data_IF_748627759827
#
_entry.id   IF_748627759827
#
_cell.length_a   1.000
_cell.length_b   1.000
_cell.length_c   1.000
_cell.angle_alpha   90.00
_cell.angle_beta   90.00
_cell.angle_gamma   90.00
#
_symmetry.space_group_name_H-M   'P 1'
#
loop_
_entity.id
_entity.type
_entity.pdbx_description
1 polymer ?
#
# COMPACT_ATOMS: atom_id res chain seq x y z
N UNK A 1 -15.55 -17.38 7.23
CA UNK A 1 -16.78 -17.79 6.65
C UNK A 1 -17.91 -17.66 6.90
N UNK A 2 -18.93 -17.42 8.26
CA UNK A 2 -20.23 -17.48 8.20
C UNK A 2 -19.99 -15.83 8.30
N UNK A 3 -19.54 -14.88 8.96
CA UNK A 3 -20.03 -12.84 8.91
C UNK A 3 -19.54 -12.86 7.44
N UNK A 4 -18.66 -13.54 6.84
CA UNK A 4 -18.98 -12.96 5.19
C UNK A 4 -19.92 -13.00 4.24
N UNK A 5 -20.58 -14.88 4.79
CA UNK A 5 -21.68 -15.04 3.94
C UNK A 5 -23.00 -14.55 4.51
N UNK A 6 -23.15 -14.08 5.73
CA UNK A 6 -24.16 -13.43 6.43
C UNK A 6 -24.11 -11.81 6.18
N UNK A 7 -23.15 -11.16 5.70
CA UNK A 7 -22.24 -9.72 4.25
C UNK A 7 -23.50 -9.96 2.96
N UNK A 8 -23.35 -11.00 2.48
CA UNK A 8 -23.69 -11.00 1.55
C UNK A 8 -25.26 -11.49 1.54
N UNK A 9 -25.67 -11.90 2.26
CA UNK A 9 -27.42 -11.97 1.92
C UNK A 9 -28.45 -11.07 2.71
N UNK A 10 -27.30 -10.18 3.20
CA UNK A 10 -27.96 -8.53 3.87
C UNK A 10 -28.79 -7.83 2.54
N UNK A 11 -27.60 -8.68 1.27
CA UNK A 11 -27.81 -7.56 -0.35
C UNK A 11 -29.14 -8.44 -1.26
N UNK A 12 -29.29 -9.72 -0.60
CA UNK A 12 -29.98 -10.09 -1.50
C UNK A 12 -30.80 -11.02 -0.87
N UNK A 13 -31.76 -10.25 -0.40
CA UNK A 13 -32.98 -10.29 0.53
C UNK A 13 -34.13 -10.17 -0.63
N UNK A 14 -35.16 -11.69 -0.65
CA UNK A 14 -36.22 -12.03 -1.31
C UNK A 14 -37.38 -10.82 -0.77
N UNK A 15 -38.03 -10.24 -1.83
CA UNK A 15 -39.52 -9.36 -1.84
C UNK A 15 -39.58 -9.32 -3.47
N UNK A 16 -41.02 -9.51 -3.97
CA UNK A 16 -41.69 -9.66 -4.99
C UNK A 16 -42.04 -8.04 -5.24
N UNK A 17 -41.29 -6.66 -4.87
CA UNK A 17 -41.67 -5.01 -5.17
C UNK A 17 -40.48 -4.42 -6.08
N UNK A 18 -40.81 -3.95 -7.21
CA UNK A 18 -39.36 -3.82 -7.74
C UNK A 18 -39.33 -2.52 -7.29
N UNK A 19 -38.83 -2.53 -6.19
CA UNK A 19 -38.12 -1.06 -6.39
C UNK A 19 -36.71 -1.24 -6.69
N UNK A 20 -36.45 -0.59 -7.03
CA UNK A 20 -34.54 0.04 -7.90
C UNK A 20 -34.06 0.53 -6.58
N UNK A 21 -33.74 -0.88 -5.71
CA UNK A 21 -32.72 -0.54 -4.70
C UNK A 21 -31.14 -0.04 -5.04
N UNK A 22 -30.75 0.34 -4.96
CA UNK A 22 -29.41 0.94 -5.60
C UNK A 22 -28.35 -0.50 -4.50
N UNK A 23 -28.05 -0.83 -6.09
CA UNK A 23 -27.09 -2.31 -5.62
C UNK A 23 -26.22 -1.90 -4.65
N UNK A 24 -25.62 -1.92 -3.14
CA UNK A 24 -25.16 -1.89 -2.05
C UNK A 24 -23.71 -2.08 -3.08
N UNK A 25 -22.54 -1.52 -2.80
CA UNK A 25 -21.28 -2.14 -3.33
C UNK A 25 -20.93 -2.74 -1.68
N UNK A 26 -20.76 -3.24 -2.18
CA UNK A 26 -19.77 -4.43 -1.00
C UNK A 26 -18.11 -4.70 -0.71
N UNK A 27 -17.37 -4.16 -1.82
CA UNK A 27 -16.15 -4.76 -2.17
C UNK A 27 -15.77 -3.67 -3.22
N UNK A 28 -14.20 -3.39 -2.58
CA UNK A 28 -13.88 -1.98 -3.37
C UNK A 28 -12.25 -2.63 -3.63
N UNK A 29 -12.11 -2.23 -4.87
CA UNK A 29 -10.20 -2.05 -4.69
C UNK A 29 -9.70 -0.80 -4.63
N UNK A 30 -8.44 -0.78 -4.35
CA UNK A 30 -7.66 0.46 -4.64
C UNK A 30 -6.47 0.52 -5.46
N UNK A 31 -6.79 0.89 -6.48
CA UNK A 31 -5.37 1.04 -7.98
C UNK A 31 -4.29 1.92 -6.77
N UNK A 32 -2.83 1.71 -6.99
CA UNK A 32 -2.44 1.91 -6.85
C UNK A 32 -1.59 2.49 -7.55
N UNK A 33 -0.27 3.49 -8.17
CA UNK A 33 0.89 3.58 -8.86
C UNK A 33 1.75 4.17 -8.48
N UNK A 34 3.14 3.88 -8.42
CA UNK A 34 4.28 5.15 -8.11
C UNK A 34 4.31 5.65 -9.43
N UNK A 35 4.32 7.04 -9.25
CA UNK A 35 4.69 7.94 -10.07
C UNK A 35 6.19 8.14 -10.51
N UNK A 36 7.06 8.62 -9.09
CA UNK A 36 8.25 9.74 -8.75
C UNK A 36 8.47 8.81 -7.50
N UNK A 37 10.42 8.82 -7.90
CA UNK A 37 10.69 8.98 -6.64
C UNK A 37 12.02 9.72 -6.35
N UNK A 38 11.44 10.72 -5.63
CA UNK A 38 12.63 12.26 -5.38
C UNK A 38 13.45 11.85 -4.46
N UNK A 39 14.28 10.52 -4.01
CA UNK A 39 15.29 10.20 -3.20
C UNK A 39 16.64 10.04 -3.74
N UNK A 40 17.81 10.36 -3.54
CA UNK A 40 18.69 9.64 -3.98
C UNK A 40 19.67 8.97 -2.93
N UNK A 41 18.90 7.65 -2.70
CA UNK A 41 19.70 6.98 -1.78
C UNK A 41 21.06 6.28 -2.14
N UNK A 42 21.71 6.50 -3.08
CA UNK A 42 23.05 5.79 -3.86
C UNK A 42 23.15 4.18 -3.39
N UNK A 43 21.94 3.88 -3.57
CA UNK A 43 22.44 2.25 -3.65
C UNK A 43 20.45 1.68 -4.57
N UNK A 44 20.56 0.43 -4.64
CA UNK A 44 19.90 0.01 -5.60
C UNK A 44 18.42 0.41 -4.27
N UNK A 45 17.18 0.34 -4.22
CA UNK A 45 16.24 0.59 -3.52
C UNK A 45 15.01 -0.42 -3.63
N UNK A 46 14.20 -0.56 -2.54
CA UNK A 46 13.05 -1.50 -2.19
C UNK A 46 12.50 -0.91 -2.08
N UNK A 47 11.45 -0.74 -2.55
CA UNK A 47 10.34 0.25 -1.65
C UNK A 47 8.87 -0.60 -1.42
N UNK A 48 8.25 -1.14 -0.15
CA UNK A 48 7.47 -2.18 0.33
C UNK A 48 6.52 -1.08 0.55
N UNK A 49 5.04 -1.20 -0.13
CA UNK A 49 3.49 -0.63 -0.12
C UNK A 49 2.61 -1.47 0.51
N UNK A 50 1.61 -0.78 1.67
CA UNK A 50 1.17 -1.99 2.48
C UNK A 50 -0.26 -0.70 2.76
N UNK A 51 -1.56 -1.69 3.20
CA UNK A 51 -2.46 -0.80 3.56
C UNK A 51 -2.35 -1.17 4.94
N UNK A 52 -2.34 -0.24 5.98
CA UNK A 52 -2.34 -0.30 7.60
C UNK A 52 -3.74 0.05 8.08
N UNK A 53 -4.56 -0.25 9.18
CA UNK A 53 -5.50 0.07 9.58
C UNK A 53 -5.16 0.78 11.31
N UNK A 54 -5.55 1.76 11.02
CA UNK A 54 -4.60 2.43 12.66
C UNK A 54 -5.45 1.94 13.74
N UNK A 55 -6.76 2.25 13.61
CA UNK A 55 -7.95 1.17 14.88
C UNK A 55 -7.54 0.31 15.05
N UNK A 56 -7.25 -0.74 14.03
CA UNK A 56 -7.07 -2.11 14.52
C UNK A 56 -5.13 -2.78 15.09
N UNK A 57 -4.51 -1.24 14.43
CA UNK A 57 -3.29 -1.49 15.07
C UNK A 57 -3.01 -2.76 13.68
N UNK A 58 -3.11 -2.78 12.86
CA UNK A 58 -2.23 -4.02 11.43
C UNK A 58 -2.67 -3.68 10.76
N UNK A 59 -1.68 -4.48 9.44
CA UNK A 59 -1.32 -4.42 8.20
C UNK A 59 -2.79 -5.35 7.73
N UNK A 60 -3.46 -4.27 6.40
CA UNK A 60 -4.71 -4.94 6.11
C UNK A 60 -4.71 -5.90 4.56
N UNK A 61 -3.40 -5.51 3.95
CA UNK A 61 -2.98 -6.03 3.16
C UNK A 61 -1.46 -6.76 2.78
N UNK A 62 -1.19 -7.30 2.18
CA UNK A 62 0.03 -8.00 2.02
C UNK A 62 1.02 -6.60 1.01
N UNK A 63 2.38 -6.77 0.88
CA UNK A 63 3.22 -5.87 0.67
C UNK A 63 3.43 -6.22 -0.63
N UNK A 64 3.15 -4.96 -1.68
CA UNK A 64 3.54 -4.16 -2.88
C UNK A 64 4.94 -4.07 -2.94
N UNK A 65 6.12 -4.70 -3.64
CA UNK A 65 7.47 -4.46 -4.03
C UNK A 65 7.80 -3.41 -5.36
N UNK A 66 8.00 -2.36 -5.06
CA UNK A 66 8.63 -1.55 -6.15
C UNK A 66 10.19 -1.47 -6.16
N UNK A 67 11.02 -1.68 -6.86
CA UNK A 67 12.33 -1.86 -6.91
C UNK A 67 13.03 -0.55 -8.00
N UNK A 68 14.02 0.08 -7.38
CA UNK A 68 14.46 1.47 -8.15
C UNK A 68 16.08 1.01 -7.95
N UNK A 69 16.42 1.16 -9.35
CA UNK A 69 18.45 0.91 -9.62
C UNK A 69 18.68 2.23 -8.84
N UNK A 70 20.01 2.06 -8.77
CA UNK A 70 20.98 3.48 -7.96
C UNK A 70 21.13 4.49 -9.13
N UNK A 71 20.68 3.89 -10.28
CA UNK A 71 20.98 4.74 -11.80
C UNK A 71 19.65 5.75 -11.86
N UNK A 72 18.70 5.37 -10.72
CA UNK A 72 17.19 6.45 -10.75
C UNK A 72 16.06 5.57 -11.27
N UNK A 73 14.73 6.27 -11.08
CA UNK A 73 13.63 5.77 -11.47
C UNK A 73 13.50 5.45 -12.64
N UNK A 74 13.80 6.22 -13.56
CA UNK A 74 13.29 6.70 -14.86
C UNK A 74 13.71 5.28 -15.58
N UNK A 75 14.93 4.54 -15.73
CA UNK A 75 15.65 3.70 -16.08
C UNK A 75 14.74 2.10 -15.68
N UNK A 76 14.37 2.04 -14.55
CA UNK A 76 13.56 0.57 -14.08
C UNK A 76 12.24 0.75 -14.46
N UNK A 77 11.50 1.78 -14.79
CA UNK A 77 9.78 1.61 -14.87
C UNK A 77 9.63 1.67 -16.35
N UNK A 78 10.51 1.39 -17.46
CA UNK A 78 10.28 1.80 -18.71
C UNK A 78 9.53 0.71 -19.11
N UNK A 79 10.49 -0.84 -18.42
CA UNK A 79 10.19 -1.88 -18.89
C UNK A 79 8.57 -2.61 -18.82
N UNK A 80 7.95 -2.76 -17.93
CA UNK A 80 7.06 -3.67 -17.57
C UNK A 80 5.67 -3.06 -16.43
N UNK A 81 5.13 -1.91 -16.33
CA UNK A 81 4.22 -1.24 -15.21
C UNK A 81 4.46 -1.79 -13.64
N UNK A 82 5.97 -2.48 -13.71
CA UNK A 82 6.38 -2.82 -12.14
C UNK A 82 6.22 -2.21 -11.27
N UNK A 83 5.43 -0.86 -11.17
CA UNK A 83 5.58 0.27 -10.12
C UNK A 83 3.44 0.23 -9.66
N UNK A 84 2.52 -0.45 -10.51
CA UNK A 84 1.69 -0.35 -10.29
C UNK A 84 0.89 -1.32 -9.71
N UNK A 85 -0.22 -1.41 -8.90
CA UNK A 85 -0.77 -2.97 -7.95
C UNK A 85 -2.03 -2.42 -8.51
N UNK A 86 -3.23 -3.09 -7.41
CA UNK A 86 -4.43 -3.15 -7.48
C UNK A 86 -4.69 -3.74 -6.19
N UNK A 87 -4.98 -3.05 -5.06
CA UNK A 87 -5.10 -3.89 -3.43
C UNK A 87 -6.79 -4.66 -3.66
N UNK A 88 -6.94 -5.75 -3.17
CA UNK A 88 -7.65 -6.05 -3.79
C UNK A 88 -8.61 -6.41 -2.25
N UNK A 89 -10.18 -6.57 -2.84
CA UNK A 89 -10.94 -7.56 -1.55
C UNK A 89 -11.09 -6.72 -0.12
N UNK A 90 -11.12 -5.09 -0.27
CA UNK A 90 -11.67 -4.33 0.62
C UNK A 90 -12.52 -3.76 1.04
N UNK A 91 -13.44 -4.15 1.92
CA UNK A 91 -14.49 -4.22 2.64
C UNK A 91 -15.20 -2.09 2.76
N UNK A 92 -16.55 -2.31 3.14
CA UNK A 92 -16.62 -0.92 3.44
C UNK A 92 -16.35 -0.63 5.01
N UNK A 93 -15.68 -1.34 5.85
CA UNK A 93 -15.37 -1.10 6.75
C UNK A 93 -13.81 -1.30 6.77
N UNK A 94 -13.46 -1.47 6.05
CA UNK A 94 -11.99 -0.90 6.12
C UNK A 94 -11.45 0.45 5.31
N UNK A 95 -12.84 0.63 4.60
CA UNK A 95 -12.21 1.71 3.90
C UNK A 95 -13.10 3.17 5.08
N UNK A 96 -12.09 3.03 6.37
CA UNK A 96 -11.98 4.07 7.08
C UNK A 96 -11.41 5.51 7.47
N UNK A 97 -11.42 6.06 8.13
CA UNK A 97 -10.45 7.04 8.38
C UNK A 97 -9.18 6.89 8.95
N UNK A 98 -9.10 5.41 8.83
CA UNK A 98 -7.93 5.78 9.94
C UNK A 98 -7.36 4.73 8.83
N UNK A 99 -7.64 4.20 7.87
CA UNK A 99 -7.03 3.45 6.46
C UNK A 99 -5.89 4.51 6.32
N UNK A 100 -4.56 3.70 6.57
CA UNK A 100 -3.13 4.24 6.02
C UNK A 100 -2.46 3.70 4.83
N UNK A 101 -1.79 4.41 4.08
CA UNK A 101 -0.89 3.56 3.32
C UNK A 101 1.04 3.81 3.31
N UNK A 102 1.30 3.04 3.85
CA UNK A 102 2.58 2.60 4.50
C UNK A 102 3.89 2.22 3.09
N UNK A 103 4.71 3.31 3.10
CA UNK A 103 5.58 2.87 2.42
C UNK A 103 7.17 2.51 2.75
N UNK A 104 7.26 1.26 2.88
CA UNK A 104 8.86 0.86 3.55
C UNK A 104 10.08 1.16 2.75
N UNK A 105 10.84 2.32 2.99
CA UNK A 105 12.42 2.03 1.93
C UNK A 105 13.44 1.07 2.61
N UNK A 106 13.96 0.55 1.96
CA UNK A 106 14.76 -0.52 2.10
C UNK A 106 16.17 -0.52 1.04
N UNK A 107 16.95 0.00 1.78
CA UNK A 107 18.43 -0.04 1.10
C UNK A 107 19.12 -0.74 0.36
N UNK A 108 19.68 -1.51 -0.50
CA UNK A 108 20.64 -2.67 -0.83
C UNK A 108 21.71 -2.59 -1.37
N UNK A 109 22.41 -3.13 -0.04
CA UNK A 109 23.57 -2.71 -0.52
C UNK A 109 24.47 -3.75 0.32
N UNK A 110 25.96 -3.05 0.82
CA UNK A 110 27.15 -3.44 1.61
C UNK A 110 26.23 -3.32 3.05
N UNK A 111 26.79 -4.07 3.93
CA UNK A 111 26.74 -3.46 5.60
C UNK A 111 26.78 -2.27 5.83
N UNK A 112 28.51 -1.95 5.85
CA UNK A 112 29.07 -0.99 6.09
C UNK A 112 29.57 -0.48 4.91
N UNK A 113 28.65 1.08 5.00
CA UNK A 113 29.20 2.09 4.26
C UNK A 113 30.73 2.48 4.14
N UNK A 114 32.06 1.82 3.38
CA UNK A 114 33.55 2.47 2.95
C UNK A 114 33.24 2.66 2.12
N UNK A 115 33.78 4.10 2.10
CA UNK A 115 34.36 4.96 0.54
C UNK A 115 35.87 4.15 0.12
N UNK A 116 36.53 4.14 1.30
CA UNK A 116 37.54 3.25 0.98
C UNK A 116 37.39 1.70 0.73
N UNK A 117 37.34 1.63 -0.72
CA UNK A 117 38.06 0.86 -2.13
C UNK A 117 39.04 -0.77 -1.71
N UNK A 118 39.39 -0.64 0.05
CA UNK A 118 39.87 -1.46 0.31
C UNK A 118 39.54 -3.17 0.80
N UNK A 119 38.35 -2.74 1.08
CA UNK A 119 37.70 -4.43 1.72
C UNK A 119 36.71 -4.85 0.23
N UNK A 120 37.09 -5.11 -0.43
CA UNK A 120 36.55 -6.16 -1.97
C UNK A 120 35.92 -7.31 -1.30
N UNK A 121 36.02 -8.10 0.52
CA UNK A 121 35.41 -9.00 0.31
C UNK A 121 34.11 -9.55 1.03
N UNK A 122 33.24 -8.81 0.32
CA UNK A 122 31.58 -9.31 0.93
C UNK A 122 30.91 -9.00 -0.27
N UNK A 123 30.80 -9.55 -1.70
CA UNK A 123 29.64 -9.84 -1.89
C UNK A 123 28.21 -9.90 -2.24
N UNK A 124 28.35 -9.99 -0.74
CA UNK A 124 26.37 -10.26 -0.21
C UNK A 124 26.01 -8.28 0.03
N UNK A 125 24.54 -9.01 -0.59
CA UNK A 125 23.76 -7.39 -0.75
C UNK A 125 23.02 -7.95 0.64
N UNK A 126 22.97 -6.60 1.73
CA UNK A 126 21.72 -6.48 3.12
C UNK A 126 20.61 -5.62 2.60
N UNK A 127 19.58 -6.42 2.41
CA UNK A 127 18.29 -5.15 3.30
C UNK A 127 18.48 -4.58 4.56
N UNK A 128 18.49 -3.12 4.15
CA UNK A 128 18.66 -2.22 5.49
C UNK A 128 17.66 -1.12 5.39
N UNK A 129 16.82 -0.75 6.48
CA UNK A 129 16.38 -0.02 6.81
C UNK A 129 16.60 1.36 6.59
N UNK A 130 15.88 2.26 5.42
CA UNK A 130 16.33 3.21 4.75
C UNK A 130 15.43 4.58 5.62
N UNK A 131 14.04 4.23 5.63
CA UNK A 131 12.99 5.41 6.11
C UNK A 131 11.53 4.58 6.09
N UNK A 132 10.78 5.03 6.58
CA UNK A 132 9.30 5.05 6.00
C UNK A 132 8.52 6.60 5.41
N UNK A 133 7.58 6.10 4.83
CA UNK A 133 6.53 7.23 4.27
C UNK A 133 4.87 7.05 4.55
N UNK A 134 4.10 7.72 5.28
CA UNK A 134 2.77 7.26 6.03
C UNK A 134 2.10 8.16 5.30
N UNK A 135 0.90 7.55 4.41
CA UNK A 135 -0.50 8.94 3.90
C UNK A 135 -1.58 8.04 4.33
N UNK A 136 -2.45 9.21 4.74
CA UNK A 136 -3.95 8.93 5.15
C UNK A 136 -4.36 8.93 3.83
N UNK A 137 -5.27 7.77 3.89
CA UNK A 137 -6.52 7.70 2.58
C UNK A 137 -7.76 7.98 3.36
N UNK A 138 -7.60 9.12 4.28
CA UNK A 138 -9.03 9.44 4.89
C UNK A 138 -10.38 9.59 4.19
N UNK A 139 -9.57 10.92 3.34
CA UNK A 139 -9.87 11.78 2.14
C UNK A 139 -10.44 10.85 0.89
N UNK A 140 -9.43 9.88 0.84
CA UNK A 140 -10.05 9.17 -0.74
C UNK A 140 -10.90 8.44 -0.65
N UNK A 141 -11.25 7.80 0.97
CA UNK A 141 -12.37 7.25 0.93
C UNK A 141 -13.57 7.69 1.23
N UNK A 142 -13.92 9.23 1.26
CA UNK A 142 -14.98 9.47 1.31
C UNK A 142 -15.90 9.89 0.02
N UNK A 143 -17.29 9.58 -0.22
CA UNK A 143 -17.86 9.39 -1.27
C UNK A 143 -18.56 10.69 -1.62
N UNK A 144 -17.83 11.81 -1.53
CA UNK A 144 -18.09 13.04 -1.34
C UNK A 144 -17.17 13.83 -2.86
N UNK A 145 -17.19 12.98 -4.07
CA UNK A 145 -16.79 13.34 -5.14
C UNK A 145 -16.61 14.74 -5.35
N UNK A 146 -17.85 16.09 -5.10
CA UNK A 146 -17.74 17.69 -4.63
C UNK A 146 -17.06 18.46 -4.37
N UNK A 147 -17.13 17.55 -3.07
CA UNK A 147 -16.35 18.80 -1.80
C UNK A 147 -14.63 18.40 -1.87
N UNK A 148 -14.37 17.25 -2.12
CA UNK A 148 -13.14 17.09 -2.26
C UNK A 148 -12.30 17.85 -3.95
N UNK A 149 -12.86 18.25 -4.35
CA UNK A 149 -12.16 18.81 -5.75
C UNK A 149 -11.36 20.33 -5.31
N UNK A 150 -12.51 20.96 -3.60
CA UNK A 150 -11.91 22.25 -2.98
C UNK A 150 -10.51 22.10 -2.79
N UNK A 151 -10.83 20.89 -1.58
CA UNK A 151 -9.51 20.91 -0.96
C UNK A 151 -8.39 20.14 -1.61
N UNK A 152 -8.85 19.08 -2.25
CA UNK A 152 -7.03 18.72 -3.23
C UNK A 152 -6.60 19.54 -4.28
N UNK A 153 -7.10 20.56 -4.54
CA UNK A 153 -6.69 21.34 -5.55
C UNK A 153 -5.50 22.57 -4.54
N UNK A 154 -5.44 22.17 -3.42
CA UNK A 154 -4.79 23.26 -2.03
C UNK A 154 -3.29 22.81 -1.92
N UNK A 155 -2.77 20.99 -2.62
CA UNK A 155 -1.82 20.74 -2.54
C UNK A 155 -1.07 19.67 -3.65
N UNK A 156 -1.68 19.93 -4.53
CA UNK A 156 -1.27 19.41 -6.05
C UNK A 156 -0.74 20.15 -7.33
N UNK A 157 0.07 20.08 -8.03
CA UNK A 157 -0.12 20.27 -9.55
C UNK A 157 -0.29 19.27 -10.31
N UNK A 158 -1.51 19.83 -11.25
CA UNK A 158 -1.98 18.57 -12.01
C UNK A 158 -3.43 19.01 -12.60
N UNK A 159 -3.15 19.30 -14.05
CA UNK A 159 -4.56 19.32 -14.63
C UNK A 159 -5.53 18.64 -14.83
N UNK A 160 -6.60 19.24 -14.32
CA UNK A 160 -8.37 18.44 -14.66
C UNK A 160 -8.52 18.81 -16.25
N UNK A 161 -7.94 17.51 -16.83
CA UNK A 161 -9.05 18.05 -18.70
C UNK A 161 -10.21 17.04 -18.41
N UNK A 162 -11.58 17.37 -18.45
CA UNK A 162 -12.53 17.28 -18.57
C UNK A 162 -13.21 17.05 -19.68
N UNK A 163 -13.51 15.53 -20.05
CA UNK A 163 -14.14 15.09 -21.61
C UNK A 163 -14.84 13.71 -20.89
N UNK A 164 -16.05 14.38 -21.48
CA UNK A 164 -17.80 13.59 -21.16
C UNK A 164 -17.81 12.15 -20.52
N UNK A 165 -18.92 12.83 -20.08
CA UNK A 165 -19.82 11.87 -18.82
C UNK A 165 -19.58 10.63 -18.34
N UNK A 166 -20.05 10.77 -16.98
CA UNK A 166 -20.13 9.38 -15.97
C UNK A 166 -19.04 8.64 -15.72
N UNK A 167 -17.73 9.00 -15.15
CA UNK A 167 -16.76 7.90 -14.67
C UNK A 167 -16.10 9.31 -13.84
N UNK A 168 -16.33 10.15 -12.94
CA UNK A 168 -15.42 10.71 -11.96
C UNK A 168 -13.99 10.30 -11.63
N UNK A 169 -13.12 10.01 -12.02
CA UNK A 169 -11.93 9.09 -12.29
C UNK A 169 -10.90 10.11 -11.14
N UNK A 170 -11.08 10.33 -9.52
CA UNK A 170 -9.83 11.11 -8.86
C UNK A 170 -8.64 10.27 -9.48
N UNK A 171 -7.68 11.13 -10.04
CA UNK A 171 -6.54 10.42 -10.44
C UNK A 171 -5.94 11.58 -8.90
N UNK A 172 -5.35 11.33 -8.30
CA UNK A 172 -5.01 11.97 -6.97
C UNK A 172 -3.76 11.55 -6.78
N UNK A 173 -2.59 12.47 -7.37
CA UNK A 173 -1.04 12.69 -7.17
C UNK A 173 -0.76 13.15 -5.74
N UNK A 174 0.01 12.46 -5.24
CA UNK A 174 0.40 12.40 -3.55
C UNK A 174 1.91 12.36 -3.34
N UNK A 175 2.70 13.96 -3.10
CA UNK A 175 3.97 13.43 -2.69
C UNK A 175 3.80 12.53 -1.02
N UNK A 176 4.37 11.86 -0.60
CA UNK A 176 4.66 11.20 0.54
C UNK A 176 6.34 11.44 1.12
N UNK A 177 6.39 12.19 1.86
CA UNK A 177 7.57 12.05 2.60
C UNK A 177 8.45 11.10 3.23
N UNK A 178 9.28 11.03 3.31
CA UNK A 178 9.71 9.96 3.90
C UNK A 178 10.79 10.40 5.47
N UNK A 179 10.62 9.46 6.21
CA UNK A 179 11.05 9.31 8.12
C UNK A 179 11.86 8.54 8.50
N UNK A 180 12.99 9.46 8.53
CA UNK A 180 14.17 8.43 9.19
C UNK A 180 13.55 8.10 10.49
N UNK A 181 14.07 7.00 11.22
CA UNK A 181 13.89 6.38 12.59
C UNK A 181 15.02 5.44 13.26
N UNK A 182 15.48 5.41 13.96
CA UNK A 182 16.56 4.61 14.81
C UNK A 182 16.47 3.09 14.28
N UNK A 183 17.01 2.03 13.87
CA UNK A 183 17.07 0.50 13.13
C UNK A 183 16.55 -0.27 14.32
N UNK A 184 16.40 -0.04 15.49
CA UNK A 184 15.65 -0.64 16.53
C UNK A 184 14.17 -0.49 16.59
N UNK A 185 14.13 0.40 16.11
CA UNK A 185 12.81 0.87 16.41
C UNK A 185 11.65 1.10 14.85
N UNK A 186 12.24 0.82 13.79
CA UNK A 186 12.06 0.69 12.42
C UNK A 186 10.75 0.05 11.84
N UNK A 187 10.38 -1.13 13.18
CA UNK A 187 9.01 -1.90 12.64
C UNK A 187 8.18 -1.12 13.20
N UNK A 188 8.20 -0.15 13.86
CA UNK A 188 7.23 0.56 14.84
C UNK A 188 7.15 2.45 14.26
N UNK A 189 7.86 2.94 13.32
CA UNK A 189 7.94 4.16 13.22
C UNK A 189 6.86 4.37 12.12
N UNK A 190 6.12 3.81 11.19
CA UNK A 190 5.18 3.96 11.00
C UNK A 190 3.81 4.59 11.44
N UNK A 191 3.96 3.97 13.22
CA UNK A 191 2.89 3.86 14.16
C UNK A 191 3.63 5.31 14.50
N UNK A 192 4.34 5.52 14.97
CA UNK A 192 4.96 6.81 15.34
C UNK A 192 5.08 8.14 14.86
N UNK A 193 5.10 7.59 13.26
CA UNK A 193 4.70 8.69 12.64
C UNK A 193 3.25 9.25 12.42
N UNK A 194 2.18 7.98 12.15
CA UNK A 194 1.03 8.18 12.25
C UNK A 194 0.31 9.02 13.51
N UNK A 195 1.00 8.61 14.90
CA UNK A 195 0.78 9.46 16.06
C UNK A 195 1.53 10.94 16.12
N UNK A 196 1.74 11.09 14.82
CA UNK A 196 2.58 12.53 15.01
C UNK A 196 3.47 13.15 16.30
N UNK A 197 4.43 11.84 16.74
CA UNK A 197 5.29 11.89 17.49
C UNK A 197 6.30 12.61 16.32
N UNK A 198 7.49 13.55 16.89
CA UNK A 198 8.77 14.12 16.44
C UNK A 198 9.57 13.35 15.78
N UNK A 199 9.27 12.58 14.71
CA UNK A 199 9.70 12.50 13.51
C UNK A 199 11.21 13.16 12.78
N UNK A 200 12.34 12.87 12.40
CA UNK A 200 12.80 13.80 11.74
C UNK A 200 12.89 13.35 10.31
N UNK A 201 12.02 14.06 9.18
CA UNK A 201 12.42 14.17 7.88
C UNK A 201 13.98 13.56 7.06
N UNK A 202 13.99 12.48 6.32
CA UNK A 202 14.83 12.79 5.60
C UNK A 202 15.16 14.39 4.73
N UNK A 203 16.38 14.65 4.87
CA UNK A 203 16.99 16.30 4.57
C UNK A 203 17.18 15.75 3.24
N UNK A 204 16.70 17.07 2.32
CA UNK A 204 16.42 17.35 0.48
C UNK A 204 15.99 18.49 -0.11
N UNK A 205 16.43 18.70 -0.97
CA UNK A 205 15.70 19.91 -2.00
C UNK A 205 14.09 19.58 -2.01
N UNK A 206 13.02 20.82 -2.70
CA UNK A 206 11.86 20.59 -3.07
C UNK A 206 11.95 19.98 -3.81
N UNK A 207 10.57 18.70 -3.66
CA UNK A 207 10.11 17.50 -4.28
C UNK A 207 10.70 16.13 -4.11
N UNK A 208 11.34 16.29 -2.22
CA UNK A 208 11.81 15.50 -1.85
C UNK A 208 10.42 14.47 -1.53
N UNK A 209 10.37 13.06 -1.67
CA UNK A 209 9.16 12.76 -2.04
C UNK A 209 8.99 10.98 -2.59
N UNK A 210 7.76 10.64 -2.20
CA UNK A 210 7.22 9.48 -2.89
C UNK A 210 6.39 10.07 -3.89
N UNK A 211 6.11 10.17 -5.47
CA UNK A 211 4.89 10.21 -6.06
C UNK A 211 4.27 9.31 -6.30
N UNK A 212 2.64 8.92 -5.88
CA UNK A 212 1.89 8.14 -5.88
C UNK A 212 0.65 8.76 -6.84
N UNK A 213 0.04 8.04 -7.24
CA UNK A 213 -1.38 7.66 -8.32
C UNK A 213 -2.09 6.62 -7.84
N UNK A 214 -3.51 7.28 -6.98
CA UNK A 214 -4.61 6.43 -6.06
C UNK A 214 -5.81 6.22 -7.06
N UNK A 215 -6.84 5.39 -7.14
CA UNK A 215 -7.96 5.29 -7.58
C UNK A 215 -9.27 4.60 -6.67
N UNK A 216 -9.85 4.47 -6.22
CA UNK A 216 -10.60 3.60 -5.69
C UNK A 216 -11.67 3.07 -6.85
N UNK A 217 -11.65 1.83 -6.70
CA UNK A 217 -12.80 1.30 -7.95
C UNK A 217 -13.91 0.53 -7.21
N UNK A 218 -15.41 1.00 -7.77
CA UNK A 218 -16.54 -0.07 -6.96
C UNK A 218 -17.08 -1.53 -7.62
N UNK A 219 -17.16 -2.28 -6.69
CA UNK A 219 -17.76 -3.29 -7.92
C UNK A 219 -16.91 -4.64 -7.41
N UNK A 220 -17.57 -6.11 -8.16
CA UNK A 220 -16.79 -7.07 -8.36
C UNK A 220 -15.48 -6.87 -9.01
N UNK A 221 -14.67 -7.82 -8.62
CA UNK A 221 -13.56 -8.09 -9.54
C UNK A 221 -13.35 -8.19 -10.67
N UNK A 222 -14.28 -9.11 -11.55
CA UNK A 222 -14.82 -9.58 -12.63
C UNK A 222 -15.20 -8.04 -13.74
N UNK A 223 -15.91 -7.53 -12.47
CA UNK A 223 -16.86 -6.35 -13.50
C UNK A 223 -16.25 -5.37 -13.63
N UNK A 224 -15.15 -5.21 -12.46
CA UNK A 224 -14.23 -3.96 -12.47
C UNK A 224 -13.21 -4.26 -13.51
N UNK A 225 -12.64 -5.15 -14.25
CA UNK A 225 -11.85 -5.86 -14.86
C UNK A 225 -12.36 -5.07 -16.10
N UNK A 226 -13.52 -5.83 -16.39
CA UNK A 226 -14.48 -5.89 -17.56
C UNK A 226 -14.35 -4.24 -18.28
N UNK A 227 -14.59 -3.70 -17.08
CA UNK A 227 -14.77 -1.99 -17.15
C UNK A 227 -13.57 -1.41 -17.79
N UNK A 228 -12.46 -1.83 -17.01
CA UNK A 228 -10.97 -1.20 -17.28
C UNK A 228 -9.95 -1.97 -17.67
N UNK A 229 -9.94 -2.41 -18.88
CA UNK A 229 -9.26 -3.70 -19.58
C UNK A 229 -8.01 -3.22 -19.66
N UNK A 230 -7.36 -2.20 -19.83
CA UNK A 230 -6.32 -1.41 -20.01
C UNK A 230 -5.39 -1.07 -18.79
N UNK A 231 -6.18 -1.44 -17.02
CA UNK A 231 -5.81 -0.93 -16.44
C UNK A 231 -5.29 -2.05 -16.25
N UNK A 232 -5.70 -3.35 -15.87
CA UNK A 232 -5.45 -4.81 -15.18
C UNK A 232 -4.13 -5.24 -16.62
N UNK A 233 -4.02 -5.01 -17.64
CA UNK A 233 -3.48 -5.85 -18.46
C UNK A 233 -1.89 -5.59 -18.04
N UNK A 234 -1.07 -6.55 -17.56
CA UNK A 234 0.39 -6.39 -16.82
C UNK A 234 0.78 -6.18 -15.55
N UNK A 235 -0.93 -5.48 -14.84
CA UNK A 235 -0.67 -4.89 -13.43
C UNK A 235 -0.57 -6.58 -12.22
N UNK A 236 0.08 -6.20 -11.23
CA UNK A 236 0.10 -6.90 -10.17
C UNK A 236 -1.70 -6.53 -9.15
N UNK A 237 -1.43 -7.77 -8.64
CA UNK A 237 -2.99 -7.83 -7.39
C UNK A 237 -2.40 -7.98 -6.15
N UNK A 238 -2.53 -7.04 -5.59
CA UNK A 238 -1.89 -7.16 -3.90
C UNK A 238 -3.40 -7.92 -3.37
N UNK A 239 -3.36 -9.07 -2.06
CA UNK A 239 -4.11 -9.01 -1.45
C UNK A 239 -4.56 -8.78 -0.60
N UNK A 240 -5.83 -8.64 0.32
CA UNK A 240 -5.82 -8.40 1.29
C UNK A 240 -5.44 -9.51 2.43
N UNK A 241 -4.68 -8.97 3.49
CA UNK A 241 -4.59 -10.36 4.64
C UNK A 241 -5.86 -10.88 5.60
N UNK A 242 -5.71 -12.10 5.24
CA UNK A 242 -6.72 -12.72 5.83
C UNK A 242 -7.73 -12.85 4.97
N UNK A 243 -9.26 -13.06 5.65
CA UNK A 243 -10.33 -13.31 4.67
C UNK A 243 -11.36 -12.08 3.48
N UNK A 244 -11.42 -12.10 2.96
CA UNK A 244 -13.09 -11.23 2.14
C UNK A 244 -13.63 -10.96 3.36
N UNK A 245 -14.46 -9.90 3.37
CA UNK A 245 -15.86 -9.90 4.11
C UNK A 245 -16.59 -10.05 3.82
N UNK A 246 -16.89 -10.58 1.88
CA UNK A 246 -17.72 -11.20 1.59
C UNK A 246 -17.36 -12.53 0.76
N UNK A 247 -18.44 -13.23 0.50
CA UNK A 247 -17.77 -14.31 -0.06
C UNK A 247 -19.15 -14.14 -1.26
N UNK A 248 -19.43 -14.60 -2.59
CA UNK A 248 -19.94 -14.49 -3.73
C UNK A 248 -21.06 -15.70 -3.62
N UNK A 249 -21.79 -15.41 -4.24
CA UNK A 249 -22.64 -16.96 -4.42
C UNK A 249 -22.06 -17.54 -5.87
N UNK A 250 -21.51 -19.13 -5.17
CA UNK A 250 -20.60 -19.69 -6.32
C UNK A 250 -19.44 -19.68 -6.42
N UNK A 251 -18.72 -19.02 -5.00
CA UNK A 251 -17.92 -19.12 -4.56
C UNK A 251 -17.22 -20.49 -3.79
N UNK A 252 -16.34 -21.16 -3.65
CA UNK A 252 -15.91 -22.16 -3.58
C UNK A 252 -14.92 -21.61 -3.05
N UNK A 253 -14.74 -20.89 -1.57
CA UNK A 253 -13.20 -20.83 -0.72
C UNK A 253 -12.88 -21.54 -0.20
N UNK A 254 -11.85 -22.38 -0.69
CA UNK A 254 -10.17 -23.29 -0.01
C UNK A 254 -8.83 -22.58 0.28
N UNK A 255 -9.33 -21.32 0.94
CA UNK A 255 -7.84 -20.01 1.53
C UNK A 255 -7.71 -20.61 2.27
N UNK A 256 -6.43 -20.54 2.82
CA UNK A 256 -5.87 -21.15 4.03
C UNK A 256 -4.44 -19.46 4.17
N UNK A 257 -4.45 -18.84 5.05
CA UNK A 257 -3.84 -17.95 5.64
C UNK A 257 -3.43 -18.00 7.12
N UNK A 258 -2.04 -18.32 6.74
CA UNK A 258 -0.92 -18.68 8.19
C UNK A 258 -0.11 -17.33 8.56
N UNK A 259 -0.40 -16.92 9.82
CA UNK A 259 0.60 -15.72 9.85
C UNK A 259 1.50 -16.17 11.09
N UNK A 260 2.81 -16.44 10.93
CA UNK A 260 3.61 -16.48 12.38
C UNK A 260 3.81 -15.21 12.42
N UNK A 261 3.28 -14.86 14.00
CA UNK A 261 2.98 -13.85 14.84
C UNK A 261 4.41 -13.50 15.80
N UNK A 262 4.60 -14.79 16.71
CA UNK A 262 5.69 -14.23 17.17
C UNK A 262 6.08 -15.47 18.13
N UNK A 263 7.61 -15.62 17.97
CA UNK A 263 8.95 -16.73 18.67
C UNK A 263 8.97 -15.93 20.01
N UNK A 264 9.91 -16.92 20.58
CA UNK A 264 9.95 -16.78 22.19
C UNK A 264 11.41 -18.02 22.05
N UNK A 265 12.53 -17.07 22.04
CA UNK A 265 13.62 -17.96 22.11
C UNK A 265 14.43 -17.52 23.28
N UNK A 266 15.17 -18.88 24.22
CA UNK A 266 16.16 -18.65 24.91
C UNK A 266 17.18 -18.11 24.60
N UNK A 267 18.05 -17.15 25.52
CA UNK A 267 19.27 -16.93 24.96
C UNK A 267 20.57 -17.93 25.79
N UNK A 268 20.23 -18.70 26.64
CA UNK A 268 21.33 -19.88 26.62
C UNK A 268 22.61 -19.45 27.57
N UNK A 269 22.09 -18.41 28.18
CA UNK A 269 23.55 -17.82 28.94
C UNK A 269 24.34 -16.74 28.14
N UNK A 270 23.96 -16.77 26.75
CA UNK A 270 24.44 -15.45 26.05
C UNK A 270 24.55 -14.20 25.93
N UNK A 271 25.08 -13.33 25.96
CA UNK A 271 24.92 -11.74 25.94
C UNK A 271 24.24 -11.41 25.19
N UNK A 272 24.13 -11.60 24.14
CA UNK A 272 23.80 -11.86 22.56
C UNK A 272 22.77 -12.85 22.09
N UNK A 273 21.66 -12.43 22.02
CA UNK A 273 20.50 -12.75 21.31
C UNK A 273 20.94 -13.85 19.61
N UNK A 274 20.00 -15.11 19.30
CA UNK A 274 20.16 -15.63 18.40
C UNK A 274 19.55 -15.07 17.19
N UNK A 275 20.15 -14.49 15.81
CA UNK A 275 19.08 -14.84 14.77
C UNK A 275 18.55 -15.89 14.59
N UNK A 276 17.33 -15.43 14.47
CA UNK A 276 16.49 -16.57 13.75
C UNK A 276 16.31 -16.45 12.84
N UNK A 277 15.60 -17.82 12.25
CA UNK A 277 15.31 -18.25 10.51
C UNK A 277 14.30 -19.15 10.92
N UNK A 278 12.87 -18.64 10.42
CA UNK A 278 11.80 -19.88 10.64
C UNK A 278 11.71 -20.22 9.15
N UNK A 279 12.03 -21.37 8.57
CA UNK A 279 11.77 -22.21 7.05
C UNK A 279 10.37 -22.82 6.88
#
# INVERSE_FOLDING_TARGET
HVQSAENSQGASARGTLRRKEHKKVLTHHLYFCMRDFGHSVGEDTEIYFSLFDAKRQQYLSERFLVRISKEGFSNYVEKMHSNCTIFTDLGNSDLSRDLYMIAHVMRCGRMLYSDSGKNKTGTAIYRRPHGVAVLSLAEAAQDHAEELEMTFKKYYYGELKCGDEANLTLKVSISLQVYQGEEKEFHQLHEQIIRNNKCSPLPGQPNYGIVVSLRILHGELSQVRDENPLLFKNICLTKKLGFSDVIMPGDVRNDLYLKLERGEFERGGKSTGKNIEVK
#
